data_IF_037576233917
#
_entry.id   IF_037576233917
#
_cell.length_a   1.000
_cell.length_b   1.000
_cell.length_c   1.000
_cell.angle_alpha   90.00
_cell.angle_beta   90.00
_cell.angle_gamma   90.00
#
_symmetry.space_group_name_H-M   'P 1'
#
loop_
_entity.id
_entity.type
_entity.pdbx_description
1 polymer ?
#
# COMPACT_ATOMS: atom_id res chain seq x y z
N UNK A 1 -7.93 -2.68 23.87
CA UNK A 1 -8.65 -1.45 23.09
C UNK A 1 -9.88 -2.39 22.43
N UNK A 2 -10.75 -1.93 23.08
CA UNK A 2 -11.96 -2.22 22.23
C UNK A 2 -11.55 -1.98 20.22
N UNK A 3 -12.74 -2.53 19.53
CA UNK A 3 -12.28 -2.30 18.36
C UNK A 3 -12.81 -1.42 17.64
N UNK A 4 -14.03 -1.17 18.44
CA UNK A 4 -14.84 0.52 18.25
C UNK A 4 -13.76 1.51 18.49
N UNK A 5 -12.79 1.62 18.91
CA UNK A 5 -11.60 2.75 19.20
C UNK A 5 -10.37 2.45 18.24
N UNK A 6 -9.88 1.30 17.70
CA UNK A 6 -8.98 1.22 16.90
C UNK A 6 -8.62 2.63 16.18
N UNK A 7 -9.44 2.90 15.06
CA UNK A 7 -8.89 4.45 14.21
C UNK A 7 -8.21 5.24 15.42
N UNK A 8 -9.12 5.13 16.29
CA UNK A 8 -8.59 6.97 17.31
C UNK A 8 -6.74 6.80 17.53
N UNK A 9 -6.32 4.86 18.25
CA UNK A 9 -5.30 4.71 18.36
C UNK A 9 -4.41 4.92 17.47
N UNK A 10 -5.10 4.32 16.16
CA UNK A 10 -3.63 4.46 15.09
C UNK A 10 -3.65 5.80 14.66
N UNK A 11 -4.71 6.58 14.33
CA UNK A 11 -4.42 7.90 13.65
C UNK A 11 -3.12 8.74 14.54
N UNK A 12 -3.44 8.49 16.13
CA UNK A 12 -2.99 9.56 16.75
C UNK A 12 -1.22 8.51 16.95
N UNK A 13 -1.15 7.08 16.65
CA UNK A 13 0.28 7.32 16.77
C UNK A 13 0.65 6.95 15.13
N UNK A 14 -0.06 7.34 14.08
CA UNK A 14 0.85 7.79 12.83
C UNK A 14 0.80 9.27 12.91
N UNK A 15 0.16 10.36 13.51
CA UNK A 15 0.37 11.50 13.39
C UNK A 15 1.39 11.49 14.47
N UNK A 16 1.58 10.92 15.64
CA UNK A 16 3.34 10.87 16.22
C UNK A 16 4.29 10.60 15.42
N UNK A 17 3.76 9.21 14.30
CA UNK A 17 5.64 8.61 13.84
C UNK A 17 5.59 8.94 12.49
N UNK A 18 4.68 9.41 11.63
CA UNK A 18 4.80 9.78 10.18
C UNK A 18 4.12 11.18 9.82
N UNK A 19 4.93 11.51 8.66
CA UNK A 19 4.51 12.54 8.08
C UNK A 19 3.86 12.25 6.81
N UNK A 20 4.17 10.86 6.12
CA UNK A 20 3.25 10.59 5.14
C UNK A 20 2.04 10.23 4.98
N UNK A 21 1.03 10.52 4.10
CA UNK A 21 -0.34 10.12 4.23
C UNK A 21 -0.43 9.06 5.09
N UNK A 22 -1.63 8.71 5.42
CA UNK A 22 -2.69 7.83 6.39
C UNK A 22 -3.35 7.09 5.46
N UNK A 23 -3.45 5.98 5.53
CA UNK A 23 -4.36 5.02 4.88
C UNK A 23 -5.27 3.54 5.60
N UNK A 24 -6.64 4.02 5.70
CA UNK A 24 -7.50 2.85 6.75
C UNK A 24 -8.54 2.69 5.94
N UNK A 25 -9.07 1.28 6.24
CA UNK A 25 -10.33 1.11 5.58
C UNK A 25 -11.34 1.76 5.83
N UNK A 26 -12.76 2.20 5.02
CA UNK A 26 -13.85 2.53 5.25
C UNK A 26 -15.09 1.90 6.11
N UNK A 27 -14.40 2.31 7.35
CA UNK A 27 -15.61 1.19 8.53
C UNK A 27 -16.70 1.89 8.63
N UNK A 28 -17.71 1.81 8.39
CA UNK A 28 -18.59 2.38 8.71
C UNK A 28 -18.91 3.93 8.50
N UNK A 29 -20.13 5.06 9.00
CA UNK A 29 -20.25 5.85 9.17
C UNK A 29 -19.59 6.16 10.31
N UNK A 30 -19.81 6.12 11.29
CA UNK A 30 -19.64 6.08 12.48
C UNK A 30 -17.68 6.62 12.54
N UNK A 31 -17.16 5.37 12.18
CA UNK A 31 -15.93 5.77 12.29
C UNK A 31 -14.82 6.16 11.26
N UNK A 32 -15.52 6.48 9.85
CA UNK A 32 -15.37 6.43 9.22
C UNK A 32 -15.09 8.43 9.38
N UNK A 33 -16.46 9.33 10.10
CA UNK A 33 -15.99 10.75 10.63
C UNK A 33 -15.57 10.57 11.70
N UNK A 34 -15.24 9.91 12.59
CA UNK A 34 -14.43 9.96 13.31
C UNK A 34 -12.65 10.02 13.15
N UNK A 35 -12.36 9.05 12.17
CA UNK A 35 -11.18 9.59 11.44
C UNK A 35 -11.26 10.54 10.68
N UNK A 36 -11.81 11.40 10.15
CA UNK A 36 -12.06 13.09 9.72
C UNK A 36 -12.17 13.84 11.04
N UNK A 37 -12.48 13.50 12.10
CA UNK A 37 -12.60 14.64 12.78
C UNK A 37 -11.33 14.49 13.16
N UNK A 38 -10.48 13.42 13.76
CA UNK A 38 -8.97 13.44 14.26
C UNK A 38 -8.16 13.61 13.42
N UNK A 39 -7.82 13.24 12.10
CA UNK A 39 -6.64 13.89 10.89
C UNK A 39 -7.00 15.07 11.08
N UNK A 40 -8.44 15.96 10.73
CA UNK A 40 -8.70 17.43 10.72
C UNK A 40 -7.98 18.06 12.51
N UNK A 41 -7.82 17.56 13.60
CA UNK A 41 -7.29 17.85 14.38
C UNK A 41 -5.46 17.93 14.76
N UNK A 42 -5.01 16.51 13.90
CA UNK A 42 -3.66 16.30 13.72
C UNK A 42 -3.39 17.44 12.71
N UNK A 43 -4.41 18.05 11.23
CA UNK A 43 -3.52 18.59 10.42
C UNK A 43 -4.16 20.29 10.52
N UNK A 44 -4.78 20.42 12.03
CA UNK A 44 -5.05 21.87 12.67
C UNK A 44 -6.28 22.63 11.78
N UNK A 45 -7.41 21.53 11.27
CA UNK A 45 -8.26 22.25 10.56
C UNK A 45 -9.36 21.50 9.64
N UNK A 46 -10.52 20.95 9.26
CA UNK A 46 -11.24 20.44 7.93
C UNK A 46 -10.72 21.00 6.79
N UNK A 47 -10.80 22.34 6.86
CA UNK A 47 -10.53 22.79 5.51
C UNK A 47 -9.29 22.55 5.23
N UNK A 48 -8.07 22.62 5.78
CA UNK A 48 -7.07 22.34 5.69
C UNK A 48 -6.97 20.63 4.82
N UNK A 49 -7.74 19.90 5.53
CA UNK A 49 -7.92 18.72 5.02
C UNK A 49 -8.14 18.48 3.98
N UNK A 50 -9.52 18.91 3.70
CA UNK A 50 -10.33 18.90 2.30
C UNK A 50 -9.51 19.73 1.30
N UNK A 51 -8.53 20.42 1.45
CA UNK A 51 -7.56 21.26 0.58
C UNK A 51 -6.43 20.45 0.43
N UNK A 52 -5.72 19.67 1.27
CA UNK A 52 -4.65 18.78 1.32
C UNK A 52 -5.09 17.75 1.85
N UNK A 53 -5.48 16.66 1.21
CA UNK A 53 -6.15 15.48 1.61
C UNK A 53 -4.50 14.69 2.65
N UNK A 54 -5.17 13.62 2.92
CA UNK A 54 -4.55 13.20 4.19
C UNK A 54 -4.57 11.86 4.74
N UNK A 55 -5.47 11.52 4.42
CA UNK A 55 -6.50 10.39 4.57
C UNK A 55 -6.33 9.69 3.57
N UNK A 56 -6.40 8.50 3.05
CA UNK A 56 -6.76 7.22 1.91
C UNK A 56 -7.61 6.52 2.37
N UNK A 57 -8.86 6.85 1.90
CA UNK A 57 -10.13 5.84 2.40
C UNK A 57 -9.78 4.56 1.15
N UNK A 58 -9.84 3.11 2.23
CA UNK A 58 -9.90 1.92 1.37
C UNK A 58 -10.87 1.50 1.01
N UNK A 59 -11.88 1.37 0.26
CA UNK A 59 -13.25 0.62 0.04
C UNK A 59 -13.35 -0.14 -0.81
N UNK A 60 -13.54 -1.55 -0.32
CA UNK A 60 -13.95 -2.75 -1.19
C UNK A 60 -15.03 -3.35 -1.06
N UNK A 61 -15.77 -3.01 -2.66
CA UNK A 61 -16.86 -4.27 -2.64
C UNK A 61 -16.65 -5.10 -2.41
N UNK A 62 -17.54 -5.56 -1.79
CA UNK A 62 -17.92 -7.37 -1.30
C UNK A 62 -18.04 -8.62 -2.75
N UNK A 63 -16.96 -9.06 -3.65
CA UNK A 63 -17.62 -10.05 -4.75
C UNK A 63 -18.29 -10.99 -3.55
N UNK A 64 -19.34 -11.31 -5.05
CA UNK A 64 -19.34 -11.11 -6.09
C UNK A 64 -20.76 -10.09 -6.24
N UNK A 65 -20.14 -8.63 -6.65
CA UNK A 65 -20.95 -7.38 -7.24
C UNK A 65 -21.91 -7.24 -5.62
N UNK A 66 -21.65 -7.18 -4.52
CA UNK A 66 -22.40 -6.50 -3.49
C UNK A 66 -21.20 -5.12 -3.13
N UNK A 67 -22.31 -3.93 -2.96
CA UNK A 67 -21.92 -2.78 -2.05
C UNK A 67 -22.47 -3.02 -0.94
N UNK A 68 -22.07 -3.48 0.28
CA UNK A 68 -22.51 -3.49 1.38
C UNK A 68 -23.09 -1.96 2.35
N UNK A 69 -23.98 -1.85 3.02
CA UNK A 69 -24.73 -0.76 3.50
C UNK A 69 -23.32 -0.15 4.20
N UNK A 70 -22.93 -0.96 5.27
CA UNK A 70 -21.82 -0.52 6.03
C UNK A 70 -20.54 -0.08 5.37
N UNK A 71 -20.07 -0.56 3.95
CA UNK A 71 -19.12 0.31 3.44
C UNK A 71 -19.13 1.09 2.72
N UNK A 72 -20.42 1.69 2.22
CA UNK A 72 -21.46 2.69 1.56
C UNK A 72 -21.22 3.66 2.22
N UNK A 73 -21.92 3.50 3.70
CA UNK A 73 -21.34 4.88 4.72
C UNK A 73 -20.50 5.38 4.82
N UNK A 74 -19.45 4.35 4.75
CA UNK A 74 -18.10 5.04 5.08
C UNK A 74 -17.56 5.87 3.47
N UNK A 75 -17.75 4.94 2.41
CA UNK A 75 -17.20 5.57 1.53
C UNK A 75 -18.06 7.12 1.32
N UNK A 76 -19.51 7.56 1.75
CA UNK A 76 -19.93 8.66 1.52
C UNK A 76 -19.31 9.83 2.44
N UNK A 77 -18.83 9.55 3.49
CA UNK A 77 -17.96 10.39 4.30
C UNK A 77 -16.84 10.53 3.87
N UNK A 78 -16.13 9.72 3.10
CA UNK A 78 -14.46 10.47 2.53
C UNK A 78 -15.16 11.27 1.31
N UNK A 79 -15.67 10.55 0.58
CA UNK A 79 -16.29 11.50 -0.67
C UNK A 79 -16.67 12.92 -0.36
N UNK A 80 -17.84 12.82 0.99
CA UNK A 80 -18.01 14.02 1.36
C UNK A 80 -17.06 15.30 1.79
N UNK A 81 -15.58 14.74 2.71
CA UNK A 81 -14.78 15.49 2.74
C UNK A 81 -13.55 15.36 1.89
N UNK A 82 -13.58 15.07 0.09
CA UNK A 82 -13.72 14.88 -0.65
C UNK A 82 -11.95 14.16 -0.58
N UNK A 83 -11.88 13.44 0.17
CA UNK A 83 -10.49 12.80 1.02
C UNK A 83 -10.64 11.25 -0.76
N UNK A 84 -9.15 10.92 -1.05
CA UNK A 84 -9.09 10.52 -1.97
C UNK A 84 -9.37 8.83 -1.46
N UNK A 85 -10.13 8.16 -1.98
CA UNK A 85 -10.34 6.94 -1.90
C UNK A 85 -10.09 5.88 -2.92
N UNK A 86 -9.66 4.93 -2.25
CA UNK A 86 -9.10 3.19 -2.86
C UNK A 86 -10.22 2.48 -3.55
N UNK A 87 -10.35 2.17 -4.28
CA UNK A 87 -11.33 1.52 -4.70
C UNK A 87 -10.98 0.28 -5.24
N UNK A 88 -10.73 -0.93 -4.56
CA UNK A 88 -10.22 -2.60 -4.88
C UNK A 88 -11.36 -3.54 -4.50
N UNK A 89 -11.58 -4.16 -6.08
CA UNK A 89 -12.33 -5.67 -5.70
C UNK A 89 -11.47 -6.26 -5.36
N UNK A 90 -11.46 -7.53 -4.40
CA UNK A 90 -10.90 -8.54 -3.85
C UNK A 90 -11.58 -9.94 -4.12
N UNK A 91 -12.16 -10.16 -5.72
CA UNK A 91 -12.37 -11.67 -5.92
C UNK A 91 -11.30 -12.28 -6.08
N UNK A 92 -11.78 -13.48 -5.49
CA UNK A 92 -11.01 -15.03 -5.66
C UNK A 92 -11.97 -15.73 -7.24
N UNK A 93 -10.71 -16.02 -8.16
CA UNK A 93 -11.41 -16.60 -9.44
C UNK A 93 -11.41 -18.06 -9.09
N UNK A 94 -12.73 -18.26 -9.12
CA UNK A 94 -12.92 -20.12 -8.64
C UNK A 94 -13.48 -20.23 -8.11
N UNK A 95 -14.10 -18.93 -6.80
CA UNK A 95 -14.43 -18.84 -5.62
C UNK A 95 -15.58 -17.72 -5.95
N UNK A 96 -15.12 -16.73 -5.74
CA UNK A 96 -16.21 -15.39 -5.36
C UNK A 96 -16.29 -14.53 -6.76
N UNK A 97 -15.94 -15.08 -7.92
CA UNK A 97 -15.63 -14.71 -9.78
C UNK A 97 -15.41 -15.75 -10.36
N UNK A 98 -15.68 -16.14 -11.49
CA UNK A 98 -15.58 -16.93 -12.70
C UNK A 98 -13.72 -17.46 -12.36
N UNK A 99 -13.87 -18.80 -12.70
CA UNK A 99 -12.46 -19.25 -12.27
C UNK A 99 -11.24 -18.57 -13.70
N UNK A 100 -11.95 -18.50 -15.04
CA UNK A 100 -11.26 -17.65 -15.97
C UNK A 100 -10.91 -16.40 -15.76
N UNK A 101 -9.63 -15.84 -15.59
CA UNK A 101 -9.26 -14.59 -15.46
C UNK A 101 -9.97 -13.33 -16.50
N UNK A 102 -10.12 -13.79 -17.57
CA UNK A 102 -11.05 -12.52 -18.17
C UNK A 102 -12.73 -12.52 -17.60
N UNK A 103 -13.24 -13.51 -16.98
CA UNK A 103 -14.28 -12.97 -16.20
C UNK A 103 -14.28 -12.74 -15.20
N UNK A 104 -12.91 -13.11 -14.63
CA UNK A 104 -12.92 -12.04 -13.41
C UNK A 104 -11.94 -10.52 -13.29
N UNK A 105 -11.87 -10.33 -14.40
CA UNK A 105 -11.44 -8.35 -14.80
C UNK A 105 -12.63 -8.13 -15.46
N UNK A 106 -13.94 -8.87 -15.82
CA UNK A 106 -14.91 -8.39 -16.56
C UNK A 106 -15.64 -7.89 -14.92
N UNK A 107 -15.97 -8.94 -14.35
CA UNK A 107 -16.48 -8.97 -12.52
C UNK A 107 -16.15 -7.50 -12.06
N UNK A 108 -14.52 -8.15 -11.88
CA UNK A 108 -13.88 -6.33 -11.26
C UNK A 108 -14.06 -5.47 -11.24
N UNK A 109 -14.02 -5.07 -12.64
CA UNK A 109 -14.31 -4.00 -13.42
C UNK A 109 -15.92 -3.28 -13.32
N UNK A 110 -16.97 -3.97 -13.40
CA UNK A 110 -18.11 -4.18 -12.69
C UNK A 110 -18.21 -3.39 -11.44
N UNK A 111 -17.42 -4.12 -10.40
CA UNK A 111 -17.57 -3.97 -8.98
C UNK A 111 -16.82 -2.27 -8.79
N UNK A 112 -15.61 -2.15 -9.56
CA UNK A 112 -14.53 -0.93 -9.30
C UNK A 112 -15.59 0.09 -9.98
N UNK A 113 -15.87 0.14 -10.76
CA UNK A 113 -16.54 1.19 -11.74
C UNK A 113 -18.13 1.50 -11.50
N UNK A 114 -18.84 0.39 -10.98
CA UNK A 114 -19.99 1.31 -9.78
C UNK A 114 -19.85 1.92 -8.78
N UNK A 115 -18.57 1.47 -7.80
CA UNK A 115 -18.49 2.31 -6.62
C UNK A 115 -17.13 3.67 -6.94
N UNK A 116 -17.07 3.61 -8.50
CA UNK A 116 -16.48 5.19 -8.54
C UNK A 116 -17.29 5.67 -9.34
N UNK A 117 -18.33 5.41 -9.60
CA UNK A 117 -19.45 6.30 -10.46
C UNK A 117 -20.16 6.90 -9.32
N UNK A 118 -20.51 5.73 -7.88
CA UNK A 118 -21.06 6.34 -6.83
C UNK A 118 -20.41 7.23 -6.18
N UNK A 119 -19.38 7.87 -6.39
CA UNK A 119 -18.55 8.03 -5.31
C UNK A 119 -18.15 9.62 -6.16
N UNK A 120 -18.24 9.65 -7.48
CA UNK A 120 -18.55 10.97 -8.17
C UNK A 120 -20.03 11.52 -8.23
N UNK A 121 -21.01 10.52 -7.71
CA UNK A 121 -22.30 11.60 -7.89
C UNK A 121 -22.43 11.61 -6.39
N UNK A 122 -21.57 11.29 -5.29
CA UNK A 122 -21.92 11.89 -3.90
C UNK A 122 -21.32 13.28 -4.00
N UNK A 123 -19.88 13.62 -4.55
CA UNK A 123 -19.16 14.89 -4.73
C UNK A 123 -18.15 14.16 -5.92
N UNK A 124 -18.87 15.00 -6.73
CA UNK A 124 -18.00 15.06 -8.22
C UNK A 124 -16.74 15.88 -8.23
N UNK A 125 -15.35 15.14 -8.80
CA UNK A 125 -13.93 15.60 -8.44
C UNK A 125 -13.40 14.76 -7.51
N UNK A 126 -14.35 14.12 -6.33
CA UNK A 126 -13.31 13.17 -5.43
C UNK A 126 -12.11 12.10 -6.11
N UNK A 127 -11.25 12.45 -5.82
CA UNK A 127 -10.01 11.68 -5.83
C UNK A 127 -10.40 10.26 -5.90
N UNK A 128 -10.29 9.30 -6.82
CA UNK A 128 -10.54 8.09 -6.85
C UNK A 128 -9.07 7.13 -7.34
N UNK A 129 -8.85 6.25 -7.08
CA UNK A 129 -7.82 5.31 -7.26
C UNK A 129 -8.56 3.78 -7.76
N UNK A 130 -8.08 3.07 -9.10
CA UNK A 130 -8.65 1.91 -9.30
C UNK A 130 -7.85 0.80 -8.78
N UNK A 131 -8.71 -0.02 -8.06
CA UNK A 131 -8.09 -0.73 -7.42
C UNK A 131 -7.62 -2.39 -7.77
N UNK A 132 -7.26 -3.35 -7.84
CA UNK A 132 -7.53 -4.92 -7.84
C UNK A 132 -6.64 -5.59 -6.75
N UNK A 133 -7.05 -5.89 -6.20
CA UNK A 133 -6.08 -7.19 -4.81
C UNK A 133 -7.08 -8.86 -4.84
N UNK A 134 -7.18 -8.55 -6.29
CA UNK A 134 -7.67 -10.00 -6.99
C UNK A 134 -6.61 -11.00 -7.26
N UNK A 135 -6.91 -12.58 -6.73
CA UNK A 135 -6.38 -13.88 -6.80
C UNK A 135 -7.23 -14.94 -7.66
N UNK A 136 -6.45 -15.83 -7.74
CA UNK A 136 -7.01 -16.81 -7.86
C UNK A 136 -7.29 -18.34 -6.30
N UNK A 137 -8.07 -18.89 -6.83
CA UNK A 137 -8.18 -19.62 -5.57
C UNK A 137 -7.33 -20.84 -5.80
N UNK A 138 -6.58 -21.42 -5.14
CA UNK A 138 -5.90 -22.68 -5.28
C UNK A 138 -6.77 -24.12 -5.25
N UNK A 139 -7.13 -24.40 -5.94
CA UNK A 139 -8.06 -25.89 -6.73
C UNK A 139 -7.71 -27.20 -5.43
N UNK A 140 -6.79 -27.04 -5.11
CA UNK A 140 -6.19 -28.12 -4.17
C UNK A 140 -6.59 -28.09 -2.69
N UNK A 141 -6.66 -26.82 -2.59
CA UNK A 141 -6.64 -26.58 -0.59
C UNK A 141 -8.22 -25.15 -0.61
N UNK A 142 -8.92 -24.69 -1.45
CA UNK A 142 -9.65 -23.79 -1.75
C UNK A 142 -9.07 -21.76 -1.08
N UNK A 143 -7.48 -22.21 -0.92
CA UNK A 143 -7.29 -21.08 0.30
C UNK A 143 -6.66 -19.83 -1.41
N UNK A 144 -6.78 -18.68 -0.98
CA UNK A 144 -6.31 -17.34 -2.15
C UNK A 144 -4.93 -17.56 -2.08
N UNK A 145 -4.38 -17.65 -3.68
CA UNK A 145 -3.05 -17.70 -4.08
C UNK A 145 -2.31 -16.12 -4.13
N UNK A 146 -2.24 -15.43 -3.64
CA UNK A 146 -1.49 -14.37 -3.90
C UNK A 146 -0.20 -14.00 -4.39
N UNK A 147 0.70 -15.17 -4.16
CA UNK A 147 2.27 -15.61 -4.76
C UNK A 147 2.34 -16.42 -6.70
N UNK A 148 1.03 -16.52 -6.61
CA UNK A 148 0.86 -17.07 -8.00
C UNK A 148 1.39 -15.58 -9.33
N UNK A 149 0.98 -16.75 -10.30
CA UNK A 149 1.22 -16.07 -11.57
C UNK A 149 0.09 -15.43 -12.06
N UNK A 150 -1.00 -16.36 -11.85
CA UNK A 150 -2.32 -15.36 -12.54
C UNK A 150 -2.73 -14.27 -11.41
N UNK A 151 -2.47 -14.00 -10.31
CA UNK A 151 -2.49 -12.82 -9.43
C UNK A 151 -1.80 -11.97 -10.22
N UNK A 152 -0.39 -12.19 -10.52
CA UNK A 152 0.75 -11.14 -11.23
C UNK A 152 -0.32 -11.00 -12.55
N UNK A 153 -0.81 -11.22 -13.43
CA UNK A 153 -1.65 -11.29 -14.64
C UNK A 153 -2.45 -10.16 -14.14
N UNK A 154 -3.55 -11.17 -13.50
CA UNK A 154 -4.59 -10.07 -13.45
C UNK A 154 -4.22 -8.65 -12.41
N UNK A 155 -3.16 -8.49 -11.94
CA UNK A 155 -2.61 -7.40 -11.44
C UNK A 155 -1.80 -6.70 -12.42
N UNK A 156 -1.65 -7.03 -13.68
CA UNK A 156 -0.88 -6.35 -14.91
C UNK A 156 -1.86 -5.75 -15.43
N UNK A 157 -3.15 -6.86 -15.77
CA UNK A 157 -4.40 -6.10 -16.82
C UNK A 157 -5.26 -5.28 -15.80
N UNK A 158 -5.13 -4.87 -14.50
CA UNK A 158 -5.82 -4.06 -13.75
C UNK A 158 -5.22 -2.64 -14.10
N UNK A 159 -4.18 -2.58 -14.09
CA UNK A 159 -3.16 -1.41 -14.53
C UNK A 159 -3.57 -0.74 -16.00
N UNK A 160 -3.68 -1.57 -16.69
CA UNK A 160 -3.91 -1.12 -17.98
C UNK A 160 -5.75 -0.89 -17.83
N UNK A 161 -6.43 -1.47 -17.63
CA UNK A 161 -7.79 -1.04 -17.49
C UNK A 161 -7.98 0.28 -16.72
N UNK A 162 -7.42 0.57 -15.69
CA UNK A 162 -7.10 1.80 -15.50
C UNK A 162 -6.60 2.79 -15.73
N UNK A 163 -5.31 2.70 -16.82
CA UNK A 163 -4.36 3.56 -18.03
C UNK A 163 -5.74 3.91 -18.67
N UNK A 164 -6.78 2.80 -19.26
CA UNK A 164 -7.96 2.73 -20.08
C UNK A 164 -9.03 4.16 -19.58
N UNK A 165 -9.28 3.77 -18.08
CA UNK A 165 -10.01 5.08 -18.01
C UNK A 165 -9.32 6.22 -17.42
N UNK A 166 -8.20 6.25 -18.02
CA UNK A 166 -7.36 7.71 -17.10
C UNK A 166 -7.47 7.69 -15.73
N UNK A 167 -7.19 6.67 -15.03
CA UNK A 167 -7.81 6.58 -13.60
C UNK A 167 -6.56 6.09 -12.97
N UNK A 168 -6.04 7.03 -11.91
CA UNK A 168 -4.78 6.68 -11.12
C UNK A 168 -4.99 5.17 -10.49
N UNK A 169 -4.11 3.93 -10.23
CA UNK A 169 -4.39 2.61 -10.64
C UNK A 169 -3.46 2.32 -8.89
N UNK A 170 -4.02 1.19 -8.38
CA UNK A 170 -3.74 0.40 -7.25
C UNK A 170 -3.13 -0.92 -8.04
N UNK A 171 -2.45 -1.14 -7.52
CA UNK A 171 -1.86 -2.84 -7.36
C UNK A 171 -1.36 -3.33 -6.22
N UNK A 172 -1.27 -4.41 -5.88
CA UNK A 172 -0.59 -5.20 -4.68
C UNK A 172 0.80 -6.08 -5.36
N UNK A 173 1.85 -5.60 -4.32
CA UNK A 173 3.26 -6.38 -5.03
C UNK A 173 3.93 -6.74 -3.38
N UNK A 174 5.02 -7.47 -3.70
CA UNK A 174 5.76 -7.97 -2.58
C UNK A 174 4.68 -9.01 -1.66
N UNK A 175 3.51 -10.06 -2.43
CA UNK A 175 3.33 -10.55 -1.87
C UNK A 175 3.74 -12.35 -1.83
N UNK A 176 3.19 -13.20 -0.99
CA UNK A 176 3.80 -14.45 -0.88
C UNK A 176 2.80 -15.28 -0.21
N UNK A 177 2.60 -16.15 -0.33
CA UNK A 177 1.97 -17.63 0.24
C UNK A 177 2.53 -18.20 1.07
N UNK A 178 4.02 -18.42 1.37
CA UNK A 178 4.84 -18.60 2.33
C UNK A 178 4.44 -18.41 3.41
N UNK A 179 5.22 -19.26 4.84
CA UNK A 179 4.89 -19.50 5.87
C UNK A 179 5.80 -19.34 6.55
N UNK A 180 7.03 -18.24 6.12
CA UNK A 180 8.43 -18.45 6.21
C UNK A 180 9.30 -17.61 5.67
N UNK A 181 10.52 -17.43 5.97
CA UNK A 181 11.24 -16.70 5.59
C UNK A 181 12.44 -17.48 4.21
N UNK A 182 11.68 -18.24 3.53
CA UNK A 182 12.63 -18.76 2.77
C UNK A 182 13.09 -18.57 1.57
N UNK A 183 12.98 -19.27 0.04
CA UNK A 183 12.98 -19.10 -1.01
C UNK A 183 12.10 -18.76 -1.66
N UNK A 184 10.44 -19.69 -1.35
CA UNK A 184 9.54 -19.20 -1.98
C UNK A 184 8.87 -18.11 -1.70
N UNK A 185 9.07 -17.33 -0.20
CA UNK A 185 8.97 -16.20 -0.20
C UNK A 185 9.60 -14.62 -1.10
N UNK A 186 11.11 -15.42 -1.22
CA UNK A 186 11.86 -14.69 -2.20
C UNK A 186 11.27 -14.21 -3.15
N UNK A 187 10.80 -15.24 -4.13
CA UNK A 187 10.61 -15.40 -5.42
C UNK A 187 9.34 -15.11 -5.89
N UNK A 188 8.18 -15.28 -5.01
CA UNK A 188 7.09 -14.72 -5.07
C UNK A 188 6.42 -13.67 -5.02
N UNK A 189 7.61 -12.94 -3.79
CA UNK A 189 7.32 -11.63 -3.62
C UNK A 189 8.28 -10.43 -4.70
N UNK A 190 9.53 -10.91 -5.22
CA UNK A 190 9.94 -10.22 -6.39
C UNK A 190 9.28 -10.47 -7.29
N UNK A 191 8.50 -11.54 -7.93
CA UNK A 191 7.66 -11.25 -8.76
C UNK A 191 6.49 -10.49 -8.79
N UNK A 192 5.68 -10.50 -7.65
CA UNK A 192 4.79 -10.34 -7.72
C UNK A 192 5.17 -8.83 -7.94
N UNK A 193 6.05 -7.93 -6.75
CA UNK A 193 6.23 -6.51 -6.85
C UNK A 193 7.06 -6.45 -8.38
N UNK A 194 7.29 -6.97 -8.63
CA UNK A 194 8.02 -6.47 -10.09
C UNK A 194 6.85 -6.58 -11.16
N UNK A 195 5.94 -6.95 -11.82
CA UNK A 195 5.13 -7.37 -12.12
C UNK A 195 3.70 -5.93 -12.06
N UNK A 196 3.87 -5.87 -10.75
CA UNK A 196 2.94 -4.38 -9.97
C UNK A 196 3.49 -3.29 -10.78
N UNK A 197 5.10 -3.42 -10.23
CA UNK A 197 5.62 -2.20 -11.02
C UNK A 197 6.12 -1.85 -12.23
N UNK A 198 6.25 -3.12 -13.34
CA UNK A 198 6.20 -3.05 -14.29
C UNK A 198 5.10 -2.54 -15.32
N UNK A 199 3.77 -2.67 -14.65
CA UNK A 199 2.77 -2.43 -15.05
C UNK A 199 2.27 -0.97 -15.35
N UNK A 200 3.13 -0.33 -14.31
CA UNK A 200 2.96 0.86 -14.05
C UNK A 200 1.94 1.17 -13.31
N UNK A 201 1.58 0.77 -12.23
CA UNK A 201 0.79 1.43 -11.25
C UNK A 201 1.32 2.19 -10.24
N UNK A 202 0.07 3.36 -10.01
CA UNK A 202 0.44 4.49 -9.39
C UNK A 202 0.79 4.14 -7.55
N UNK A 203 0.26 3.37 -6.95
CA UNK A 203 0.47 2.51 -6.17
C UNK A 203 0.44 1.08 -5.17
N UNK A 204 1.56 1.40 -4.64
CA UNK A 204 1.75 -0.31 -4.75
C UNK A 204 1.69 -0.91 -3.17
N UNK A 205 1.29 -1.68 -2.88
CA UNK A 205 0.68 -1.71 -1.35
C UNK A 205 1.18 -3.10 -0.84
N UNK A 206 1.29 -3.66 0.23
CA UNK A 206 1.58 -4.89 1.11
C UNK A 206 2.98 -5.51 0.92
N UNK A 207 3.63 -4.20 1.32
CA UNK A 207 5.01 -4.75 1.84
C UNK A 207 5.22 -4.88 2.94
N UNK A 208 6.12 -6.15 3.72
CA UNK A 208 6.19 -6.71 4.71
C UNK A 208 5.29 -8.03 5.01
N UNK A 209 4.28 -8.19 4.22
CA UNK A 209 3.12 -8.82 4.48
C UNK A 209 4.21 -10.41 3.91
N UNK A 210 3.20 -11.47 4.45
CA UNK A 210 3.71 -12.92 4.07
C UNK A 210 2.43 -13.76 4.80
N UNK A 211 2.38 -14.95 4.42
CA UNK A 211 1.15 -15.86 4.69
C UNK A 211 -0.11 -15.28 4.70
N UNK A 212 -0.02 -15.48 3.01
CA UNK A 212 -1.14 -15.32 2.23
C UNK A 212 -2.19 -13.90 3.02
N UNK A 213 -1.21 -12.65 3.15
CA UNK A 213 -1.82 -11.20 3.88
C UNK A 213 -1.91 -11.53 5.33
N UNK A 214 -2.07 -12.75 6.08
CA UNK A 214 -2.17 -12.48 7.40
C UNK A 214 -1.31 -11.95 8.42
N UNK A 215 0.03 -11.98 8.14
CA UNK A 215 1.08 -11.69 8.95
C UNK A 215 2.07 -10.84 8.19
N UNK A 216 2.82 -10.09 9.42
CA UNK A 216 3.72 -8.71 8.61
C UNK A 216 4.97 -9.34 9.54
N UNK A 217 6.29 -8.60 9.06
CA UNK A 217 7.27 -8.37 9.26
C UNK A 217 7.90 -7.57 9.33
N UNK A 218 8.63 -6.85 9.86
CA UNK A 218 9.75 -5.69 9.83
C UNK A 218 10.79 -6.06 8.97
N UNK A 219 11.65 -7.28 9.46
CA UNK A 219 12.41 -7.51 8.33
C UNK A 219 12.11 -7.64 7.00
N UNK A 220 11.18 -8.14 6.82
CA UNK A 220 10.75 -8.22 5.37
C UNK A 220 10.43 -6.75 4.73
N UNK A 221 9.70 -5.70 5.50
CA UNK A 221 9.85 -4.55 5.25
C UNK A 221 10.98 -4.01 4.84
N UNK A 222 12.09 -4.33 5.61
CA UNK A 222 13.15 -3.74 4.90
C UNK A 222 14.16 -4.73 3.84
N UNK A 223 13.25 -5.59 3.53
CA UNK A 223 13.76 -6.31 2.60
C UNK A 223 12.99 -5.71 1.06
N UNK A 224 11.55 -5.50 1.62
CA UNK A 224 11.02 -4.98 0.27
C UNK A 224 11.33 -3.52 -0.09
N UNK A 225 11.71 -2.85 1.00
CA UNK A 225 12.06 -1.97 0.17
C UNK A 225 13.74 -1.58 -0.28
N UNK A 226 14.11 -2.65 -0.36
CA UNK A 226 15.67 -2.94 -0.91
C UNK A 226 15.27 -3.62 -2.49
N UNK A 227 14.00 -4.47 -2.35
CA UNK A 227 13.74 -4.66 -3.55
C UNK A 227 13.03 -3.80 -4.42
N UNK A 228 12.15 -2.65 -3.83
CA UNK A 228 11.47 -1.76 -4.78
C UNK A 228 12.66 -1.09 -4.79
N UNK A 229 13.93 -0.81 -4.17
CA UNK A 229 15.20 -0.05 -4.72
C UNK A 229 15.98 -0.39 -6.48
N UNK A 230 16.09 -2.16 -6.20
CA UNK A 230 16.29 -2.64 -7.00
C UNK A 230 15.57 -2.91 -8.57
N UNK A 231 13.83 -3.02 -8.17
CA UNK A 231 13.08 -2.82 -9.19
C UNK A 231 13.19 -1.36 -9.86
N UNK A 232 13.36 -0.29 -9.58
CA UNK A 232 12.99 0.96 -9.50
C UNK A 232 14.41 1.17 -10.56
N UNK A 233 15.58 0.76 -9.73
CA UNK A 233 16.45 0.56 -11.15
C UNK A 233 16.33 0.15 -12.14
N UNK A 234 15.56 -0.96 -12.16
CA UNK A 234 15.18 -1.83 -13.10
C UNK A 234 14.57 -0.94 -14.25
N UNK A 235 13.53 -0.93 -14.05
CA UNK A 235 12.12 0.40 -14.32
C UNK A 235 13.28 1.09 -15.44
N UNK A 236 14.52 1.74 -15.06
CA UNK A 236 15.18 2.97 -15.95
C UNK A 236 15.73 2.48 -16.81
N UNK A 237 15.35 0.94 -17.31
CA UNK A 237 16.14 0.57 -18.81
C UNK A 237 17.76 0.83 -18.67
N UNK A 238 17.97 1.11 -19.76
CA UNK A 238 19.75 1.66 -20.42
C UNK A 238 19.35 3.04 -20.99
N UNK A 239 20.10 3.77 -21.17
CA UNK A 239 20.11 5.21 -21.23
C UNK A 239 21.30 4.74 -22.81
N UNK A 240 20.76 5.42 -23.54
CA UNK A 240 21.55 5.18 -24.86
C UNK A 240 21.58 6.34 -25.47
N UNK A 241 23.00 7.33 -25.32
CA UNK A 241 23.42 8.30 -25.58
C UNK A 241 24.84 8.52 -25.91
N UNK A 242 25.07 9.25 -26.70
CA UNK A 242 26.78 9.20 -27.34
C UNK A 242 27.73 8.74 -25.88
N UNK A 243 27.41 9.92 -24.81
CA UNK A 243 28.21 9.52 -23.71
C UNK A 243 27.76 8.30 -23.30
N UNK A 244 26.97 7.70 -23.33
CA UNK A 244 26.94 6.44 -22.49
C UNK A 244 27.31 4.86 -23.06
N UNK A 245 27.16 5.13 -24.67
CA UNK A 245 28.32 4.58 -25.47
C UNK A 245 29.41 3.97 -24.95
N UNK A 246 29.69 5.30 -24.98
CA UNK A 246 31.65 5.24 -23.99
C UNK A 246 32.55 5.15 -24.94
N UNK A 247 32.34 5.38 -26.59
CA UNK A 247 33.01 4.09 -27.79
C UNK A 247 34.76 5.18 -27.60
N UNK A 248 35.01 6.53 -27.51
CA UNK A 248 36.27 6.63 -27.16
C UNK A 248 37.03 5.94 -26.09
N UNK A 249 35.94 5.77 -24.98
CA UNK A 249 36.88 5.01 -23.74
C UNK A 249 37.06 3.57 -24.49
N UNK A 250 36.19 2.87 -25.17
CA UNK A 250 36.36 1.23 -25.35
C UNK A 250 37.54 1.32 -26.49
N UNK A 251 37.53 2.26 -27.20
CA UNK A 251 38.99 2.37 -28.46
C UNK A 251 39.91 2.48 -27.46
N UNK A 252 40.16 3.99 -26.57
CA UNK A 252 41.24 3.93 -25.60
C UNK A 252 41.75 2.45 -24.94
N UNK A 253 40.71 1.32 -24.11
CA UNK A 253 41.15 0.62 -23.92
C UNK A 253 41.62 -0.51 -24.72
N UNK A 254 41.18 -0.50 -25.90
CA UNK A 254 41.46 -2.15 -26.63
C UNK A 254 43.03 -1.57 -26.99
N UNK A 255 43.15 0.08 -27.47
CA UNK A 255 44.92 0.11 -27.86
C UNK A 255 46.16 0.44 -26.45
N UNK A 256 45.39 0.34 -25.56
CA UNK A 256 46.11 0.51 -24.26
C UNK A 256 46.79 -0.89 -23.43
N UNK A 257 45.94 -1.80 -23.84
CA UNK A 257 45.65 -2.71 -22.55
C UNK A 257 45.67 -2.62 -21.16
N UNK A 258 45.19 -1.64 -21.17
CA UNK A 258 44.38 -1.22 -19.61
C UNK A 258 42.68 -2.00 -19.24
N UNK A 259 42.86 -1.80 -18.27
CA UNK A 259 41.11 -1.41 -17.72
C UNK A 259 40.50 -0.56 -17.33
N UNK A 260 39.03 -0.68 -17.29
CA UNK A 260 38.19 0.60 -17.35
C UNK A 260 38.40 1.24 -15.66
N UNK A 261 38.81 0.70 -14.73
CA UNK A 261 39.06 1.14 -13.53
C UNK A 261 39.24 2.81 -13.23
N UNK A 262 40.35 2.95 -13.72
CA UNK A 262 41.04 4.28 -13.49
C UNK A 262 40.33 5.23 -14.68
N UNK A 263 39.86 5.73 -15.32
CA UNK A 263 39.23 6.12 -16.36
C UNK A 263 38.15 7.06 -15.44
N UNK A 264 38.49 8.58 -15.92
CA UNK A 264 37.35 9.82 -15.52
C UNK A 264 35.95 9.33 -15.92
N UNK A 265 35.45 8.14 -17.11
CA UNK A 265 34.56 8.13 -17.43
C UNK A 265 34.05 7.27 -16.68
N UNK A 266 34.65 6.03 -15.82
CA UNK A 266 34.16 5.49 -15.15
C UNK A 266 33.54 6.09 -13.36
N UNK A 267 34.52 7.11 -13.02
CA UNK A 267 34.30 7.73 -11.87
C UNK A 267 32.63 8.56 -12.03
N UNK A 268 33.07 8.75 -13.12
CA UNK A 268 32.04 9.82 -13.27
C UNK A 268 30.65 9.26 -13.48
N UNK A 269 30.48 8.17 -14.07
CA UNK A 269 29.20 7.06 -14.47
C UNK A 269 28.74 6.06 -13.38
N UNK A 270 29.69 5.73 -12.66
CA UNK A 270 29.44 4.49 -11.39
C UNK A 270 28.02 4.60 -10.54
N UNK A 271 28.46 5.69 -10.27
CA UNK A 271 27.27 6.17 -9.32
C UNK A 271 25.88 6.42 -10.01
N UNK A 272 25.80 6.77 -11.19
CA UNK A 272 24.92 7.39 -12.12
C UNK A 272 23.93 6.04 -12.78
N UNK A 273 25.44 4.94 -12.98
CA UNK A 273 24.12 4.06 -14.10
C UNK A 273 24.50 2.45 -12.83
N UNK A 274 25.10 2.29 -11.72
CA UNK A 274 25.25 1.07 -10.91
C UNK A 274 24.46 0.90 -9.65
N UNK A 275 23.45 0.17 -9.60
CA UNK A 275 22.77 0.41 -8.08
C UNK A 275 23.60 -0.11 -7.00
N UNK A 276 24.02 0.20 -5.99
CA UNK A 276 24.85 0.00 -4.95
C UNK A 276 23.51 -0.67 -3.71
N UNK A 277 23.32 -1.51 -3.62
CA UNK A 277 22.50 -2.54 -2.49
C UNK A 277 22.77 -2.02 -1.19
N UNK A 278 22.04 -1.77 -0.42
CA UNK A 278 22.47 -1.56 1.07
C UNK A 278 22.51 -2.52 1.67
N UNK A 279 21.81 -4.17 1.54
CA UNK A 279 20.73 -5.00 2.27
C UNK A 279 21.66 -6.38 1.89
N UNK A 280 21.77 -6.61 0.29
CA UNK A 280 22.38 -7.29 -0.48
C UNK A 280 23.91 -7.39 -0.34
N UNK A 281 24.22 -8.47 0.10
CA UNK A 281 25.78 -8.87 -0.05
C UNK A 281 26.56 -9.43 -0.58
N UNK A 282 27.14 -8.69 -1.63
CA UNK A 282 28.36 -8.79 -2.68
C UNK A 282 29.67 -9.28 -2.49
N UNK A 283 29.94 -9.72 -1.33
CA UNK A 283 31.03 -9.75 -0.93
C UNK A 283 31.66 -11.14 -1.23
N UNK A 284 33.02 -11.46 -1.35
CA UNK A 284 33.84 -12.66 -1.04
C UNK A 284 33.03 -13.72 0.08
N UNK A 285 33.00 -14.40 0.15
CA UNK A 285 32.91 -15.41 1.04
C UNK A 285 33.95 -15.46 2.12
N UNK A 286 34.92 -15.10 2.10
CA UNK A 286 35.89 -14.91 3.46
C UNK A 286 35.62 -14.24 4.04
N UNK A 287 35.65 -12.49 3.26
CA UNK A 287 35.02 -11.36 4.32
C UNK A 287 33.74 -11.24 4.93
N UNK A 288 32.73 -12.12 3.89
CA UNK A 288 31.44 -12.27 4.75
C UNK A 288 31.56 -13.20 5.50
N UNK A 289 32.31 -14.43 5.90
CA UNK A 289 32.80 -15.34 7.28
C UNK A 289 33.27 -14.88 8.55
N UNK A 290 33.75 -13.64 7.89
CA UNK A 290 34.88 -12.58 8.95
C UNK A 290 33.96 -11.99 9.59
N UNK A 291 32.87 -11.48 9.00
CA UNK A 291 31.52 -10.59 9.08
C UNK A 291 30.67 -10.91 9.87
N UNK A 292 30.98 -12.18 10.68
CA UNK A 292 30.10 -13.24 11.24
C UNK A 292 28.85 -14.09 10.38
N UNK A 293 29.18 -14.35 9.23
CA UNK A 293 28.75 -15.24 8.45
C UNK A 293 26.99 -14.34 8.72
N UNK A 294 26.23 -13.50 8.65
CA UNK A 294 25.20 -12.93 8.82
C UNK A 294 24.09 -13.80 7.44
N UNK A 295 22.73 -13.84 7.66
CA UNK A 295 22.13 -14.12 6.37
C UNK A 295 21.12 -12.67 6.02
N UNK A 296 20.26 -12.56 5.00
CA UNK A 296 19.64 -10.99 4.75
C UNK A 296 18.45 -10.90 6.16
N UNK A 297 18.02 -11.98 6.60
CA UNK A 297 16.95 -11.84 7.58
C UNK A 297 17.83 -11.07 8.86
N UNK A 298 18.48 -11.69 9.44
CA UNK A 298 19.36 -11.01 10.43
C UNK A 298 20.20 -9.61 9.91
N UNK A 299 20.16 -9.38 8.97
CA UNK A 299 20.63 -8.23 8.46
C UNK A 299 19.81 -6.95 8.65
N UNK A 300 18.47 -7.33 8.41
CA UNK A 300 17.37 -6.84 8.18
C UNK A 300 16.78 -6.88 9.60
N UNK A 301 16.43 -7.49 10.69
CA UNK A 301 16.56 -7.42 11.59
C UNK A 301 17.57 -6.13 12.51
N UNK A 302 18.51 -6.59 12.28
CA UNK A 302 20.01 -5.23 12.86
C UNK A 302 18.87 -3.90 12.21
N UNK A 303 19.25 -3.87 10.82
CA UNK A 303 18.58 -2.58 10.79
C UNK A 303 16.83 -1.77 10.51
N UNK A 304 16.63 -2.94 11.46
CA UNK A 304 14.81 -2.19 12.00
C UNK A 304 15.38 -2.37 13.33
N UNK A 305 16.57 -2.93 14.18
CA UNK A 305 16.83 -2.42 15.64
C UNK A 305 17.37 -0.62 15.47
N UNK A 306 18.46 -0.72 14.84
CA UNK A 306 18.95 0.53 13.86
C UNK A 306 17.84 1.77 13.86
N UNK A 307 16.61 1.38 13.17
CA UNK A 307 15.24 2.27 12.15
C UNK A 307 14.93 2.92 13.80
N UNK A 308 14.47 2.09 14.05
CA UNK A 308 13.61 2.23 15.90
C UNK A 308 14.28 2.76 17.01
N UNK A 309 15.53 2.55 17.16
CA UNK A 309 16.74 3.55 17.98
C UNK A 309 16.47 5.05 17.71
N UNK A 310 16.66 5.01 16.08
CA UNK A 310 17.55 6.14 16.01
C UNK A 310 16.73 7.34 14.87
N UNK A 311 15.85 6.65 14.71
CA UNK A 311 14.40 8.01 13.63
C UNK A 311 13.39 8.02 14.35
N UNK A 312 12.78 9.19 14.77
CA UNK A 312 12.50 10.05 15.41
C UNK A 312 11.31 10.30 14.69
N UNK A 313 9.73 10.29 14.53
CA UNK A 313 8.68 11.03 13.73
C UNK A 313 8.82 12.32 14.53
N UNK A 314 7.39 13.50 13.52
CA UNK A 314 7.46 14.53 14.04
C UNK A 314 6.76 14.86 15.56
N UNK A 315 6.42 14.12 16.27
CA UNK A 315 5.31 14.15 17.26
C UNK A 315 4.62 14.98 17.12
N UNK A 316 3.39 14.89 18.60
CA UNK A 316 2.60 15.73 18.04
C UNK A 316 2.38 16.89 19.19
N UNK A 317 1.80 18.08 18.85
CA UNK A 317 2.05 19.32 20.33
C UNK A 317 0.94 18.71 21.11
N UNK A 318 1.40 19.77 22.41
CA UNK A 318 0.46 19.20 23.67
C UNK A 318 -0.96 19.72 23.57
N UNK A 319 -0.86 20.78 22.19
CA UNK A 319 -2.57 21.08 22.32
C UNK A 319 -2.95 19.77 21.43
N UNK A 320 -2.71 19.60 20.25
CA UNK A 320 -3.47 18.60 19.53
C UNK A 320 -3.49 17.02 20.19
N UNK A 321 -2.34 16.81 20.89
CA UNK A 321 -2.65 15.63 22.16
C UNK A 321 -3.57 15.90 23.29
N UNK A 322 -3.95 16.88 23.91
CA UNK A 322 -4.88 17.54 24.39
C UNK A 322 -6.40 16.98 23.49
N UNK A 323 -6.19 18.09 22.48
CA UNK A 323 -7.98 17.45 21.78
C UNK A 323 -8.00 16.15 21.65
N UNK A 324 -7.12 15.38 20.41
CA UNK A 324 -7.61 14.17 20.51
C UNK A 324 -8.20 13.46 21.58
N UNK A 325 -6.96 13.52 22.49
CA UNK A 325 -7.22 12.98 23.61
C UNK A 325 -9.02 13.17 24.22
N UNK A 326 -9.52 14.43 24.11
CA UNK A 326 -10.84 14.40 24.37
C UNK A 326 -11.62 14.40 23.56
N UNK A 327 -11.24 13.54 22.06
CA UNK A 327 -12.07 13.07 21.50
C UNK A 327 -12.36 11.61 21.25
N UNK A 328 -10.97 11.48 21.70
CA UNK A 328 -11.06 9.89 21.93
C UNK A 328 -12.15 9.22 23.25
N UNK A 329 -12.80 9.99 24.14
CA UNK A 329 -13.25 9.80 25.07
C UNK A 329 -14.54 10.15 24.63
N UNK A 330 -14.66 10.90 23.70
CA UNK A 330 -15.72 10.93 23.13
C UNK A 330 -16.31 9.51 22.89
N UNK A 331 -15.34 9.08 21.68
CA UNK A 331 -15.81 7.72 20.89
C UNK A 331 -15.78 6.53 21.85
N UNK A 332 -15.07 6.61 22.84
CA UNK A 332 -14.98 5.45 24.02
C UNK A 332 -16.71 5.41 25.08
N UNK A 333 -16.95 6.64 24.42
CA UNK A 333 -18.08 6.56 25.45
C UNK A 333 -19.83 6.11 24.74
N UNK A 334 -18.86 5.32 23.28
CA UNK A 334 -20.33 5.25 22.54
C UNK A 334 -20.53 3.36 23.01
N UNK A 335 -21.44 3.11 23.04
CA UNK A 335 -22.18 1.62 23.14
C UNK A 335 -21.49 0.88 21.76
N UNK A 336 -21.60 -0.45 21.21
CA UNK A 336 -21.61 -1.36 20.32
C UNK A 336 -23.04 -0.68 19.59
N UNK A 337 -24.84 -0.95 20.45
CA UNK A 337 -25.41 -0.40 19.82
C UNK A 337 -25.71 0.80 19.30
N UNK A 338 -24.70 2.08 19.62
CA UNK A 338 -25.23 3.13 19.03
C UNK A 338 -24.46 2.87 17.58
N UNK A 339 -23.24 2.49 17.45
CA UNK A 339 -23.02 1.69 15.99
C UNK A 339 -23.58 1.12 15.18
N UNK A 340 -24.86 0.29 15.47
CA UNK A 340 -25.31 -0.69 14.98
C UNK A 340 -26.58 -0.07 14.39
N UNK A 341 -27.06 1.09 15.64
CA UNK A 341 -28.53 2.27 14.85
C UNK A 341 -27.52 3.42 13.85
N UNK A 342 -26.58 3.71 14.23
CA UNK A 342 -25.82 4.90 13.29
C UNK A 342 -25.75 4.35 11.84
N UNK A 343 -25.11 2.92 12.14
CA UNK A 343 -24.87 2.18 10.67
C UNK A 343 -26.32 1.63 9.82
N UNK A 344 -27.37 1.81 10.35
CA UNK A 344 -28.96 1.75 10.29
C UNK A 344 -28.78 0.51 9.79
N UNK A 345 -27.89 -0.57 10.58
CA UNK A 345 -27.69 -2.02 10.81
C UNK A 345 -29.19 -3.03 11.23
N UNK A 346 -29.57 -2.14 12.49
CA UNK A 346 -31.11 -2.67 12.86
C UNK A 346 -32.11 -1.96 12.30
N UNK A 347 -33.30 -2.64 11.88
CA UNK A 347 -34.56 -2.25 11.40
C UNK A 347 -35.03 -1.02 11.90
N UNK A 348 -34.60 -0.54 12.81
CA UNK A 348 -35.59 0.55 13.88
C UNK A 348 -35.01 1.68 12.31
N UNK A 349 -36.50 2.81 12.66
CA UNK A 349 -36.44 4.13 12.19
C UNK A 349 -36.36 5.10 13.13
N UNK A 350 -35.24 6.06 12.60
CA UNK A 350 -34.91 7.37 13.61
C UNK A 350 -33.31 7.71 13.69
N UNK A 351 -33.61 9.26 13.60
CA UNK A 351 -32.54 10.02 14.02
C UNK A 351 -31.91 9.59 15.32
N UNK A 352 -30.50 9.48 16.00
CA UNK A 352 -30.30 9.15 17.02
C UNK A 352 -29.05 10.39 16.78
N UNK A 353 -29.44 11.18 17.82
CA UNK A 353 -27.70 12.07 18.27
C UNK A 353 -27.06 11.59 19.24
N UNK A 354 -26.08 11.02 18.19
CA UNK A 354 -24.86 10.06 18.91
C UNK A 354 -23.38 11.30 19.01
N UNK A 355 -22.71 11.33 20.07
CA UNK A 355 -21.82 12.26 20.66
C UNK A 355 -20.71 12.34 19.50
N UNK A 356 -20.49 13.42 18.93
CA UNK A 356 -19.22 13.70 17.61
C UNK A 356 -19.46 13.28 16.67
N UNK A 357 -20.94 12.58 16.15
CA UNK A 357 -20.81 12.65 15.16
C UNK A 357 -22.71 13.41 14.82
N UNK A 358 -21.85 14.31 13.32
CA UNK A 358 -23.05 15.28 13.15
C UNK A 358 -23.95 14.48 12.18
N UNK A 359 -24.87 13.88 12.19
CA UNK A 359 -25.84 13.31 11.70
C UNK A 359 -26.72 14.41 10.26
N UNK A 360 -26.02 14.80 9.40
CA UNK A 360 -26.75 15.42 8.03
C UNK A 360 -27.18 14.50 7.06
#
# INVERSE_FOLDING_TARGET
>A
MPFTELHCHTLREWGRHNYKPYGMACYGKTASQDMINLVSIIVDGEEELIKKPRLLGVYNPTSPLLQTKILLNGLFIFAKYNQPLLISSAASAGSTSPVTLAGTLVQTNMEVLSAIVLTQLINPGTPVLYGSTNTIMDPTNGNPAYGSIEFSLITIASAQLAHYYNIPSKGSGALTDSKCFDVQNGFERFMTLYCAASAGHNFITCAGTYETLLSESFELLIIDDEMAGIIKRGLKGISVTKETLALDQIRKVATEKKNYLMLKHTVKNTRKEIFVPKLVNREKRGIWRKNGAKDIITVAKERVDEILETQKGPDLSSNIEKQIAKYTQIVTSRSLEDYIKLEGIDNSKGTIDVAGVKIE
#
